data_IF_278025429760
#
_entry.id   IF_278025429760
#
_cell.length_a   1.000
_cell.length_b   1.000
_cell.length_c   1.000
_cell.angle_alpha   90.00
_cell.angle_beta   90.00
_cell.angle_gamma   90.00
#
_symmetry.space_group_name_H-M   'P 1'
#
loop_
_entity.id
_entity.type
_entity.pdbx_description
1 polymer ?
#
# COMPACT_ATOMS: atom_id res chain seq x y z
N UNK A 1 -63.83 -24.00 -48.75
CA UNK A 1 -63.64 -22.21 -49.13
C UNK A 1 -61.95 -21.72 -49.06
N UNK A 2 -60.69 -22.23 -49.97
CA UNK A 2 -59.88 -21.25 -49.95
C UNK A 2 -59.90 -20.23 -50.68
N UNK A 3 -59.99 -19.36 -50.39
CA UNK A 3 -59.96 -17.76 -51.48
C UNK A 3 -58.73 -17.62 -52.74
N UNK A 4 -59.20 -17.05 -53.87
CA UNK A 4 -58.01 -16.95 -54.44
C UNK A 4 -57.07 -15.78 -54.09
N UNK A 5 -56.31 -15.69 -53.24
CA UNK A 5 -55.39 -15.21 -53.34
C UNK A 5 -54.66 -14.47 -54.71
N UNK A 6 -54.99 -13.00 -54.95
CA UNK A 6 -54.65 -12.76 -56.07
C UNK A 6 -53.14 -12.86 -55.60
N UNK A 7 -52.73 -13.15 -57.35
CA UNK A 7 -51.00 -13.03 -57.41
C UNK A 7 -50.03 -11.88 -57.15
N UNK A 8 -50.94 -10.71 -57.36
CA UNK A 8 -50.43 -9.02 -56.77
C UNK A 8 -50.97 -9.09 -55.62
N UNK A 9 -51.18 -9.55 -54.58
CA UNK A 9 -51.17 -9.74 -53.11
C UNK A 9 -50.31 -10.21 -52.46
N UNK A 10 -49.30 -11.55 -53.28
CA UNK A 10 -48.14 -12.15 -52.59
C UNK A 10 -47.38 -11.14 -53.15
N UNK A 11 -47.31 -11.07 -54.76
CA UNK A 11 -46.09 -9.98 -54.99
C UNK A 11 -45.85 -8.79 -53.66
N UNK A 12 -46.97 -8.09 -53.34
CA UNK A 12 -46.74 -6.56 -52.63
C UNK A 12 -46.47 -7.48 -50.88
N UNK A 13 -46.47 -8.41 -50.39
CA UNK A 13 -46.00 -8.94 -49.36
C UNK A 13 -44.36 -9.06 -49.61
N UNK A 14 -44.47 -9.89 -50.64
CA UNK A 14 -42.86 -10.17 -51.10
C UNK A 14 -41.35 -8.95 -51.21
N UNK A 15 -42.74 -8.16 -51.96
CA UNK A 15 -41.68 -6.01 -52.02
C UNK A 15 -41.55 -5.86 -50.52
N UNK A 16 -42.53 -6.10 -49.83
CA UNK A 16 -42.80 -5.64 -48.46
C UNK A 16 -41.75 -6.20 -47.03
N UNK A 17 -41.33 -7.62 -47.58
CA UNK A 17 -40.08 -8.37 -47.30
C UNK A 17 -39.00 -8.15 -47.56
N UNK A 18 -39.10 -7.74 -48.71
CA UNK A 18 -37.50 -7.20 -49.13
C UNK A 18 -37.34 -5.68 -48.57
N UNK A 19 -38.15 -4.84 -48.75
CA UNK A 19 -38.00 -3.67 -47.93
C UNK A 19 -37.43 -3.59 -46.44
N UNK A 20 -38.11 -4.17 -45.48
CA UNK A 20 -38.00 -4.77 -44.47
C UNK A 20 -36.28 -4.93 -44.18
N UNK A 21 -35.98 -6.33 -45.13
CA UNK A 21 -35.07 -6.97 -44.98
C UNK A 21 -33.81 -5.71 -45.13
N UNK A 22 -33.57 -4.83 -46.35
CA UNK A 22 -32.96 -3.70 -47.19
C UNK A 22 -32.64 -3.08 -45.66
N UNK A 23 -33.69 -2.38 -45.34
CA UNK A 23 -33.76 -1.53 -43.86
C UNK A 23 -33.51 -1.58 -42.69
N UNK A 24 -32.96 -3.34 -42.47
CA UNK A 24 -32.64 -4.02 -41.27
C UNK A 24 -30.91 -4.37 -41.49
N UNK A 25 -30.56 -4.44 -43.18
CA UNK A 25 -29.37 -5.02 -43.29
C UNK A 25 -28.38 -3.20 -43.40
N UNK A 26 -29.23 -2.35 -43.37
CA UNK A 26 -28.64 -0.81 -43.68
C UNK A 26 -28.44 -0.26 -41.99
N UNK A 27 -29.56 -0.69 -41.33
CA UNK A 27 -29.55 -0.26 -39.83
C UNK A 27 -28.04 -1.06 -39.36
N UNK A 28 -27.70 -2.13 -39.22
CA UNK A 28 -26.92 -3.46 -38.54
C UNK A 28 -25.47 -2.06 -39.15
N UNK A 29 -25.23 -2.08 -40.80
CA UNK A 29 -24.20 -1.66 -41.01
C UNK A 29 -23.57 -0.62 -40.37
N UNK A 30 -25.01 0.28 -40.07
CA UNK A 30 -25.00 1.88 -39.66
C UNK A 30 -24.56 1.50 -38.08
N UNK A 31 -24.93 0.50 -37.38
CA UNK A 31 -24.15 0.35 -35.88
C UNK A 31 -23.10 0.04 -35.87
N UNK A 32 -22.49 -0.97 -36.88
CA UNK A 32 -21.27 -1.57 -36.93
C UNK A 32 -20.09 -0.51 -37.09
N UNK A 33 -21.00 0.38 -38.10
CA UNK A 33 -19.28 1.96 -38.56
C UNK A 33 -19.66 2.37 -37.54
N UNK A 34 -20.38 2.83 -36.47
CA UNK A 34 -20.66 3.76 -34.84
C UNK A 34 -19.98 3.09 -33.87
N UNK A 35 -19.95 1.34 -33.87
CA UNK A 35 -19.06 0.97 -32.96
C UNK A 35 -17.43 1.28 -33.35
N UNK A 36 -17.06 0.81 -34.69
CA UNK A 36 -16.44 0.42 -34.92
C UNK A 36 -15.10 2.74 -34.55
N UNK A 37 -16.05 3.21 -34.89
CA UNK A 37 -15.65 5.33 -34.94
C UNK A 37 -15.56 5.24 -33.58
N UNK A 38 -15.85 4.35 -32.21
CA UNK A 38 -16.18 4.54 -30.91
C UNK A 38 -14.80 3.87 -30.88
N UNK A 39 -14.43 2.38 -31.01
CA UNK A 39 -13.39 1.89 -30.91
C UNK A 39 -11.75 2.67 -31.54
N UNK A 40 -12.26 3.56 -32.29
CA UNK A 40 -10.76 4.32 -32.87
C UNK A 40 -10.51 5.32 -32.04
N UNK A 41 -11.91 5.60 -31.37
CA UNK A 41 -11.95 7.58 -30.67
C UNK A 41 -11.54 7.30 -29.33
N UNK A 42 -11.58 5.57 -28.95
CA UNK A 42 -11.20 5.12 -27.75
C UNK A 42 -9.84 5.28 -27.39
N UNK A 43 -9.32 4.09 -28.61
CA UNK A 43 -7.97 4.20 -29.34
C UNK A 43 -7.53 5.51 -29.33
N UNK A 44 -7.39 6.43 -29.82
CA UNK A 44 -6.65 7.87 -29.87
C UNK A 44 -6.53 8.29 -28.54
N UNK A 45 -7.46 7.89 -27.54
CA UNK A 45 -7.36 8.69 -26.31
C UNK A 45 -6.05 8.00 -25.85
N UNK A 46 -6.43 6.45 -25.72
CA UNK A 46 -5.42 6.21 -25.05
C UNK A 46 -3.76 6.39 -25.65
N UNK A 47 -3.42 6.52 -26.40
CA UNK A 47 -2.49 6.69 -27.12
C UNK A 47 -1.81 8.39 -26.70
N UNK A 48 -2.98 9.23 -27.30
CA UNK A 48 -2.48 10.65 -27.04
C UNK A 48 -1.88 10.27 -24.97
N UNK A 49 -2.76 9.92 -24.36
CA UNK A 49 -2.15 10.04 -22.74
C UNK A 49 -1.15 9.01 -21.99
N UNK A 50 -0.62 8.33 -23.19
CA UNK A 50 0.37 7.29 -22.81
C UNK A 50 0.14 6.29 -21.53
N UNK A 51 -1.36 6.21 -21.89
CA UNK A 51 -2.36 5.16 -20.89
C UNK A 51 -1.53 3.88 -20.86
N UNK A 52 -1.11 3.05 -20.54
CA UNK A 52 -0.38 1.57 -20.51
C UNK A 52 -1.26 0.93 -20.68
N UNK A 53 -1.00 0.61 -22.03
CA UNK A 53 -2.33 -0.59 -23.04
C UNK A 53 -2.43 -1.95 -22.37
N UNK A 54 -1.05 -1.91 -21.43
CA UNK A 54 -1.23 -3.11 -21.24
C UNK A 54 -1.53 -3.29 -19.69
N UNK A 55 -2.42 -3.54 -18.77
CA UNK A 55 -2.51 -3.69 -17.65
C UNK A 55 -1.65 -4.44 -17.10
N UNK A 56 -0.15 -3.94 -16.94
CA UNK A 56 0.75 -4.85 -16.28
C UNK A 56 -0.60 -5.40 -15.20
N UNK A 57 0.08 -7.20 -15.14
CA UNK A 57 -0.90 -7.85 -14.39
C UNK A 57 -0.45 -7.28 -13.15
N UNK A 58 -1.11 -6.84 -12.49
CA UNK A 58 -0.12 -6.86 -10.96
C UNK A 58 -0.08 -8.14 -10.48
N UNK A 59 1.43 -7.96 -10.20
CA UNK A 59 2.25 -9.08 -9.54
C UNK A 59 1.45 -9.91 -8.52
N UNK A 60 0.96 -10.80 -8.67
CA UNK A 60 -0.10 -11.27 -7.81
C UNK A 60 0.84 -11.41 -6.26
N UNK A 61 0.49 -10.53 -5.25
CA UNK A 61 1.26 -10.86 -4.00
C UNK A 61 1.66 -12.46 -4.17
N UNK A 62 3.19 -12.86 -3.41
CA UNK A 62 3.98 -14.14 -3.37
C UNK A 62 2.63 -14.32 -2.27
N UNK A 63 2.20 -15.42 -2.12
CA UNK A 63 1.39 -16.06 -1.02
C UNK A 63 1.95 -15.88 -0.18
N UNK A 64 1.42 -15.37 0.99
CA UNK A 64 1.62 -15.69 2.85
C UNK A 64 2.99 -14.76 3.01
N UNK A 65 3.51 -13.51 1.95
CA UNK A 65 4.73 -12.98 2.24
C UNK A 65 4.77 -11.80 3.37
N UNK A 66 3.35 -11.88 4.33
CA UNK A 66 3.24 -10.99 5.30
C UNK A 66 3.70 -11.85 6.43
N UNK A 67 3.84 -12.90 6.73
CA UNK A 67 4.07 -14.13 7.64
C UNK A 67 5.73 -13.19 8.24
N UNK A 68 6.51 -13.49 7.47
CA UNK A 68 7.85 -12.68 7.59
C UNK A 68 9.05 -14.04 7.76
N UNK A 69 8.47 -15.00 7.26
CA UNK A 69 9.20 -16.59 6.71
C UNK A 69 9.74 -16.36 5.86
N UNK A 70 11.29 -16.48 5.53
CA UNK A 70 11.60 -16.95 4.70
C UNK A 70 12.67 -18.65 4.23
N UNK A 71 12.24 -19.18 5.10
CA UNK A 71 12.55 -20.82 5.25
C UNK A 71 11.07 -21.53 5.16
N UNK A 72 11.52 -22.58 4.93
CA UNK A 72 10.96 -23.84 4.53
C UNK A 72 11.16 -24.75 5.40
N UNK A 73 10.35 -25.97 5.62
CA UNK A 73 10.62 -27.13 6.37
C UNK A 73 11.67 -28.13 6.22
N UNK A 74 12.65 -28.19 7.12
CA UNK A 74 13.55 -29.27 6.52
C UNK A 74 12.87 -30.47 6.39
N UNK A 75 13.02 -31.15 5.32
CA UNK A 75 12.57 -32.68 5.41
C UNK A 75 13.17 -33.34 6.37
N UNK A 76 11.99 -34.35 6.97
CA UNK A 76 12.31 -35.17 7.80
C UNK A 76 12.85 -36.52 7.38
N UNK A 77 13.57 -37.21 7.86
CA UNK A 77 14.51 -38.10 7.54
C UNK A 77 13.41 -39.31 8.09
N UNK A 78 13.28 -40.27 6.66
CA UNK A 78 11.75 -41.56 7.45
C UNK A 78 12.91 -42.78 8.46
N UNK A 79 14.11 -42.52 7.99
CA UNK A 79 14.35 -43.55 9.30
C UNK A 79 14.56 -43.07 10.83
N UNK A 80 14.06 -41.64 10.81
CA UNK A 80 14.49 -41.33 12.21
C UNK A 80 13.42 -41.92 13.32
N UNK A 81 13.49 -42.02 14.24
CA UNK A 81 12.74 -42.34 15.32
C UNK A 81 11.70 -41.63 15.76
N UNK A 82 10.50 -41.94 15.93
CA UNK A 82 9.53 -41.05 15.90
C UNK A 82 9.79 -40.16 18.31
N UNK A 83 9.60 -39.32 17.94
CA UNK A 83 10.18 -38.31 18.88
C UNK A 83 9.37 -39.02 20.33
N UNK A 84 8.30 -39.71 20.43
CA UNK A 84 7.73 -40.10 21.51
C UNK A 84 8.25 -41.58 22.14
N UNK A 85 9.43 -42.14 20.97
CA UNK A 85 10.00 -43.25 21.25
C UNK A 85 11.80 -43.15 21.96
N UNK A 86 11.99 -41.99 21.96
CA UNK A 86 13.13 -41.57 21.84
C UNK A 86 13.86 -42.00 23.35
N UNK A 87 14.73 -42.50 23.63
CA UNK A 87 15.53 -43.10 24.58
C UNK A 87 14.97 -44.40 25.11
N UNK A 88 14.24 -44.54 24.17
CA UNK A 88 13.63 -46.37 24.08
C UNK A 88 14.36 -46.83 22.53
N UNK A 89 15.67 -46.80 21.96
CA UNK A 89 15.92 -46.83 20.71
C UNK A 89 16.73 -47.88 21.01
N UNK A 90 17.51 -48.11 22.28
CA UNK A 90 18.16 -49.24 22.50
C UNK A 90 16.75 -50.73 22.96
N UNK A 91 16.22 -50.59 23.40
CA UNK A 91 14.94 -51.77 23.70
C UNK A 91 14.74 -52.15 22.21
N UNK A 92 14.46 -50.86 21.32
CA UNK A 92 13.81 -51.68 19.49
C UNK A 92 14.73 -52.15 19.38
N UNK A 93 16.03 -52.46 19.45
CA UNK A 93 16.91 -53.01 18.77
C UNK A 93 16.86 -54.72 19.08
N UNK A 94 16.41 -54.94 20.45
CA UNK A 94 16.50 -56.23 21.10
C UNK A 94 14.85 -56.75 20.79
N UNK A 95 14.10 -55.75 19.95
CA UNK A 95 12.86 -56.71 19.11
C UNK A 95 13.37 -57.05 18.36
N UNK A 96 12.31 -57.71 17.51
CA UNK A 96 12.21 -58.00 15.92
C UNK A 96 12.16 -56.98 15.23
N UNK A 97 12.74 -56.80 14.01
CA UNK A 97 12.97 -55.72 12.74
C UNK A 97 11.28 -54.72 12.74
N UNK A 98 10.19 -55.23 12.54
CA UNK A 98 9.17 -54.73 12.58
C UNK A 98 9.07 -53.90 13.86
N UNK A 99 9.12 -54.28 15.15
CA UNK A 99 8.52 -53.15 15.33
C UNK A 99 9.57 -51.79 15.63
N UNK A 100 10.93 -52.12 15.26
CA UNK A 100 11.56 -50.91 14.66
C UNK A 100 11.12 -49.85 13.51
N UNK A 101 10.74 -50.78 12.49
CA UNK A 101 9.73 -49.92 11.11
C UNK A 101 8.80 -49.30 11.88
N UNK A 102 7.96 -50.08 12.83
CA UNK A 102 6.58 -48.87 13.44
C UNK A 102 6.82 -47.90 13.89
N UNK A 103 8.48 -47.63 14.72
CA UNK A 103 8.57 -46.56 15.57
C UNK A 103 9.24 -45.81 14.83
N UNK A 104 9.33 -45.95 12.80
CA UNK A 104 10.09 -45.04 12.38
C UNK A 104 9.15 -43.84 12.20
N UNK A 105 9.89 -42.58 11.68
CA UNK A 105 8.93 -41.68 11.01
C UNK A 105 8.28 -41.98 9.36
N UNK A 106 9.23 -42.99 8.50
CA UNK A 106 7.97 -43.93 7.44
C UNK A 106 6.73 -44.31 7.69
N UNK A 107 6.39 -44.61 8.68
CA UNK A 107 5.39 -44.94 8.83
C UNK A 107 4.28 -44.17 9.50
N UNK A 108 4.90 -43.13 10.26
CA UNK A 108 4.29 -42.31 11.23
C UNK A 108 3.14 -40.97 10.14
N UNK A 109 1.90 -40.88 11.16
CA UNK A 109 0.64 -39.94 10.72
C UNK A 109 1.46 -38.26 10.39
N UNK A 110 0.79 -37.89 9.70
CA UNK A 110 1.02 -36.38 9.39
C UNK A 110 0.98 -35.56 10.83
N UNK A 111 0.12 -35.82 11.65
CA UNK A 111 -0.20 -35.55 12.88
C UNK A 111 1.10 -35.74 13.77
N UNK A 112 2.05 -36.71 13.82
CA UNK A 112 3.27 -37.11 14.35
C UNK A 112 4.20 -36.64 13.92
N UNK A 113 4.32 -36.43 12.73
CA UNK A 113 5.65 -36.32 11.84
C UNK A 113 5.46 -34.38 12.15
N UNK A 114 4.61 -34.26 12.48
CA UNK A 114 3.99 -32.73 12.81
C UNK A 114 4.21 -32.72 14.33
N UNK A 115 4.23 -33.12 15.41
CA UNK A 115 4.63 -33.48 16.52
C UNK A 115 5.86 -33.47 16.75
N UNK A 116 6.75 -34.56 15.95
CA UNK A 116 8.35 -34.56 16.34
C UNK A 116 9.09 -33.42 16.06
N UNK A 117 8.50 -32.66 14.61
CA UNK A 117 9.16 -31.72 14.36
C UNK A 117 9.08 -30.38 15.26
N UNK A 118 8.04 -30.44 16.17
CA UNK A 118 7.64 -29.71 17.53
C UNK A 118 8.60 -30.01 18.36
N UNK A 119 8.43 -31.06 18.83
CA UNK A 119 9.42 -31.63 20.17
C UNK A 119 10.90 -31.62 19.72
N UNK A 120 11.39 -32.00 18.61
CA UNK A 120 12.77 -31.70 18.13
C UNK A 120 12.88 -30.22 17.98
N UNK A 121 12.11 -29.22 17.90
CA UNK A 121 12.34 -28.13 18.04
C UNK A 121 12.40 -27.06 19.32
N UNK A 122 11.77 -27.83 20.19
CA UNK A 122 11.55 -27.28 21.53
C UNK A 122 13.08 -28.13 22.34
N UNK A 123 13.00 -29.28 21.94
CA UNK A 123 14.53 -29.49 22.53
C UNK A 123 15.83 -28.83 22.66
N UNK A 124 15.60 -28.56 21.17
CA UNK A 124 16.89 -27.43 20.31
C UNK A 124 16.89 -26.14 21.00
N UNK A 125 15.68 -25.78 21.22
CA UNK A 125 15.84 -24.29 22.08
C UNK A 125 15.81 -24.66 23.68
N UNK A 126 15.48 -25.60 24.37
CA UNK A 126 15.32 -25.93 25.64
C UNK A 126 16.82 -26.03 26.30
N UNK A 127 17.64 -27.03 25.13
CA UNK A 127 19.13 -27.10 25.59
C UNK A 127 20.31 -25.42 25.72
N UNK A 128 19.97 -24.61 24.27
CA UNK A 128 20.18 -23.12 24.26
C UNK A 128 20.05 -22.66 25.65
N UNK A 129 18.84 -22.22 26.33
CA UNK A 129 18.33 -21.39 26.96
C UNK A 129 18.15 -21.65 28.17
N UNK A 130 18.68 -23.02 28.69
CA UNK A 130 18.69 -23.28 29.81
C UNK A 130 17.71 -23.37 30.95
N UNK A 131 16.65 -22.49 31.63
CA UNK A 131 15.33 -22.44 32.32
C UNK A 131 14.51 -21.46 31.62
N UNK A 132 13.51 -22.48 31.59
CA UNK A 132 11.95 -21.93 31.31
C UNK A 132 11.22 -20.70 30.79
N UNK A 133 12.07 -20.39 29.65
CA UNK A 133 11.38 -19.63 28.87
C UNK A 133 10.64 -19.56 27.91
N UNK A 134 9.27 -19.64 27.68
CA UNK A 134 8.25 -20.50 27.40
C UNK A 134 7.91 -19.79 25.77
N UNK A 135 8.58 -18.39 25.67
CA UNK A 135 8.00 -17.60 24.79
C UNK A 135 9.00 -18.31 23.34
N UNK A 136 10.30 -18.37 23.23
CA UNK A 136 11.35 -18.89 22.05
C UNK A 136 10.57 -20.05 21.53
N UNK A 137 9.74 -21.18 22.59
CA UNK A 137 9.59 -21.96 22.41
C UNK A 137 7.80 -21.96 21.54
N UNK A 138 7.36 -21.59 22.38
CA UNK A 138 6.06 -21.20 21.99
C UNK A 138 6.15 -20.00 20.01
N UNK A 139 7.44 -19.40 19.95
CA UNK A 139 7.61 -18.66 18.61
C UNK A 139 7.96 -19.62 17.36
N UNK A 140 8.86 -20.76 18.27
CA UNK A 140 9.16 -21.37 17.33
C UNK A 140 8.33 -22.94 17.04
N UNK A 141 7.49 -23.12 17.84
CA UNK A 141 6.52 -23.90 17.54
C UNK A 141 5.53 -23.51 16.79
N UNK A 142 5.06 -21.77 16.90
CA UNK A 142 4.00 -21.26 15.68
C UNK A 142 4.63 -21.42 14.75
N UNK A 143 6.12 -21.12 14.59
CA UNK A 143 6.69 -20.96 13.04
C UNK A 143 6.65 -22.08 12.34
N UNK A 144 6.91 -23.84 13.12
CA UNK A 144 6.73 -24.53 12.66
C UNK A 144 5.09 -24.76 11.68
N UNK A 145 4.46 -24.60 12.46
CA UNK A 145 2.83 -24.74 12.33
C UNK A 145 2.49 -23.50 10.62
N UNK A 146 3.32 -22.63 11.49
CA UNK A 146 2.56 -21.28 10.36
C UNK A 146 3.45 -22.45 8.88
N UNK A 147 4.70 -22.51 8.59
CA UNK A 147 5.51 -23.29 8.06
C UNK A 147 4.27 -24.14 6.62
N UNK A 148 4.10 -25.15 7.94
CA UNK A 148 3.09 -26.44 7.76
C UNK A 148 1.58 -25.62 6.44
N UNK A 149 1.36 -24.97 7.62
CA UNK A 149 -0.27 -24.52 7.23
C UNK A 149 0.09 -23.54 6.12
N UNK A 150 1.17 -23.10 5.41
CA UNK A 150 1.34 -22.23 4.54
C UNK A 150 0.97 -23.27 2.88
N UNK A 151 2.07 -24.38 3.46
CA UNK A 151 2.34 -25.90 2.40
C UNK A 151 0.92 -26.08 1.88
N UNK A 152 0.28 -26.11 2.68
CA UNK A 152 -1.55 -26.95 3.01
C UNK A 152 -2.13 -25.66 2.40
N UNK A 153 -1.91 -24.99 2.57
CA UNK A 153 -3.09 -23.53 2.00
C UNK A 153 -2.99 -23.19 0.53
N UNK A 154 -1.08 -23.47 0.40
CA UNK A 154 -0.98 -23.17 -1.36
C UNK A 154 -1.54 -24.58 -1.98
N UNK A 155 -1.71 -25.37 -1.50
CA UNK A 155 -2.31 -26.96 -2.40
C UNK A 155 -3.28 -26.55 -2.14
N UNK A 156 -4.03 -26.52 -1.09
CA UNK A 156 -6.11 -26.41 -0.64
C UNK A 156 -6.54 -24.95 -0.93
N UNK A 157 -6.33 -24.12 -2.01
CA UNK A 157 -6.50 -22.75 -1.57
C UNK A 157 -8.12 -22.65 -1.53
N UNK A 158 -9.22 -23.65 -1.48
CA UNK A 158 -10.46 -23.49 -1.35
C UNK A 158 -10.78 -23.54 0.17
N UNK A 159 -9.78 -23.90 0.76
CA UNK A 159 -9.44 -24.41 2.10
C UNK A 159 -9.79 -23.11 3.19
N UNK A 160 -10.89 -22.38 3.54
CA UNK A 160 -10.88 -21.09 4.57
C UNK A 160 -10.70 -21.26 5.84
N UNK A 161 -10.97 -22.50 6.22
CA UNK A 161 -10.63 -22.47 7.75
C UNK A 161 -9.23 -22.38 8.18
N UNK A 162 -8.49 -23.42 6.90
CA UNK A 162 -6.93 -23.37 7.43
C UNK A 162 -5.95 -22.48 7.24
N UNK A 163 -6.92 -21.10 6.41
CA UNK A 163 -6.67 -19.70 5.98
C UNK A 163 -6.43 -18.59 7.31
N UNK A 164 -7.68 -19.01 7.80
CA UNK A 164 -7.95 -18.66 9.18
C UNK A 164 -7.03 -19.00 10.27
N UNK A 165 -7.21 -20.40 10.63
CA UNK A 165 -5.93 -21.02 11.69
C UNK A 165 -4.45 -20.29 11.41
N UNK A 166 -4.08 -20.23 9.97
CA UNK A 166 -2.78 -19.68 9.47
C UNK A 166 -2.83 -17.97 9.73
N UNK A 167 -3.52 -17.49 9.75
CA UNK A 167 -3.56 -15.93 10.18
C UNK A 167 -3.68 -15.65 11.72
N UNK A 168 -3.86 -16.20 12.03
CA UNK A 168 -4.09 -16.44 14.13
C UNK A 168 -3.03 -17.33 14.71
N UNK A 169 -2.36 -17.96 13.72
CA UNK A 169 -1.04 -18.73 14.05
C UNK A 169 0.25 -17.11 13.92
N UNK A 170 0.00 -16.54 12.59
CA UNK A 170 0.75 -15.16 12.14
C UNK A 170 0.58 -14.92 13.08
N UNK A 171 -0.28 -13.75 13.66
CA UNK A 171 -0.54 -12.71 14.88
C UNK A 171 -0.22 -13.37 15.92
N UNK A 172 -0.27 -14.68 16.59
CA UNK A 172 -0.14 -15.17 18.14
C UNK A 172 1.19 -14.80 17.94
N UNK A 173 2.19 -15.42 16.78
CA UNK A 173 3.69 -15.40 16.62
C UNK A 173 4.12 -14.33 17.11
N UNK A 174 3.42 -13.33 16.19
CA UNK A 174 3.80 -11.57 16.32
C UNK A 174 3.62 -11.35 17.41
N UNK A 175 2.35 -11.37 18.34
CA UNK A 175 2.17 -10.94 20.11
C UNK A 175 3.34 -11.55 20.36
N UNK A 176 3.87 -12.73 20.48
CA UNK A 176 5.07 -13.35 21.23
C UNK A 176 6.45 -12.10 20.84
N UNK A 177 6.75 -12.43 19.62
CA UNK A 177 8.02 -11.57 19.22
C UNK A 177 7.99 -10.61 19.62
N UNK A 178 6.85 -9.81 20.14
CA UNK A 178 6.77 -8.09 20.43
C UNK A 178 6.92 -8.30 21.86
N UNK A 179 6.14 -9.12 22.97
CA UNK A 179 6.64 -9.47 24.13
C UNK A 179 8.32 -9.99 24.57
N UNK A 180 8.39 -10.58 23.34
CA UNK A 180 10.17 -11.05 23.71
C UNK A 180 11.28 -9.95 23.61
N UNK A 181 10.46 -8.97 21.99
CA UNK A 181 11.41 -8.02 22.34
C UNK A 181 11.79 -6.63 23.02
N UNK A 182 10.87 -6.96 23.66
CA UNK A 182 10.62 -5.55 25.06
C UNK A 182 11.48 -6.41 26.49
N UNK A 183 11.47 -7.61 26.45
CA UNK A 183 12.37 -8.45 27.60
C UNK A 183 13.62 -8.80 27.40
N UNK A 184 14.08 -9.25 26.28
CA UNK A 184 15.47 -9.23 25.97
C UNK A 184 15.81 -9.15 24.16
N UNK A 185 16.12 -8.39 24.19
CA UNK A 185 16.46 -7.74 22.19
C UNK A 185 17.65 -8.63 22.48
N UNK A 186 18.24 -9.06 22.54
CA UNK A 186 19.15 -10.18 22.23
C UNK A 186 19.11 -11.37 21.81
N UNK A 187 17.88 -12.33 22.69
CA UNK A 187 17.37 -13.42 22.77
C UNK A 187 16.66 -13.49 21.27
N UNK A 188 16.22 -11.86 21.64
CA UNK A 188 14.92 -11.77 20.07
C UNK A 188 15.71 -11.91 18.14
N UNK A 189 17.20 -10.75 18.47
CA UNK A 189 17.79 -11.22 17.46
C UNK A 189 18.43 -12.37 17.37
N UNK A 190 18.68 -13.31 18.15
CA UNK A 190 19.44 -14.50 17.98
C UNK A 190 18.65 -15.50 17.36
N UNK A 191 16.87 -15.51 17.99
CA UNK A 191 16.03 -16.27 17.44
C UNK A 191 15.10 -15.93 16.34
N UNK A 192 15.62 -14.82 15.57
CA UNK A 192 15.22 -14.18 14.48
C UNK A 192 16.34 -14.88 13.00
N UNK A 193 17.55 -15.32 13.83
CA UNK A 193 18.35 -15.17 12.61
C UNK A 193 18.35 -17.23 12.78
N UNK A 194 18.28 -17.83 14.05
CA UNK A 194 17.94 -19.13 14.39
C UNK A 194 16.88 -19.63 13.70
N UNK A 195 15.54 -19.21 13.59
CA UNK A 195 14.68 -19.52 12.71
C UNK A 195 14.14 -18.51 11.04
N UNK A 196 15.04 -17.70 10.92
CA UNK A 196 15.42 -17.34 9.11
C UNK A 196 14.04 -16.49 9.86
N UNK A 197 14.01 -15.29 10.08
CA UNK A 197 12.47 -14.70 10.35
C UNK A 197 12.70 -13.36 10.08
N UNK A 198 11.71 -12.59 9.46
CA UNK A 198 11.78 -10.83 9.16
C UNK A 198 10.72 -10.48 10.33
N UNK A 199 11.03 -9.88 11.36
CA UNK A 199 10.56 -9.20 12.16
C UNK A 199 10.17 -8.08 11.50
N UNK A 200 8.41 -8.25 11.25
CA UNK A 200 7.53 -6.46 10.65
C UNK A 200 6.92 -6.26 11.75
N UNK A 201 7.44 -4.47 12.57
CA UNK A 201 6.63 -4.47 13.41
C UNK A 201 5.19 -3.73 13.08
N UNK A 202 3.76 -4.01 13.44
CA UNK A 202 2.61 -3.40 13.14
C UNK A 202 2.92 -2.28 12.68
N UNK A 203 2.52 -1.91 11.96
CA UNK A 203 2.52 -0.03 11.49
C UNK A 203 1.14 0.55 12.47
N UNK A 204 1.37 1.82 12.58
CA UNK A 204 0.83 2.80 13.45
C UNK A 204 -0.35 3.10 13.15
N UNK A 205 -0.62 3.02 11.65
CA UNK A 205 -1.64 3.37 11.08
C UNK A 205 -2.08 2.60 9.85
N UNK A 206 -3.41 1.92 9.80
CA UNK A 206 -3.57 0.54 8.63
C UNK A 206 -4.43 1.50 7.72
N UNK A 207 -3.97 2.04 6.39
CA UNK A 207 -4.00 2.87 5.31
C UNK A 207 -5.41 2.00 4.49
N UNK A 208 -6.41 2.73 4.83
CA UNK A 208 -7.61 1.78 3.72
C UNK A 208 -7.10 1.51 2.69
N UNK A 209 -6.93 0.89 1.57
CA UNK A 209 -6.28 0.63 0.71
C UNK A 209 -7.72 0.54 -0.60
N UNK A 210 -8.49 2.05 -0.45
CA UNK A 210 -9.27 2.36 -1.19
C UNK A 210 -8.99 2.91 -2.87
N UNK A 211 -9.68 2.97 -3.87
CA UNK A 211 -9.13 3.31 -5.32
C UNK A 211 -8.65 5.16 -4.77
N UNK A 212 -9.95 5.34 -4.38
CA UNK A 212 -9.48 7.06 -3.77
C UNK A 212 -8.20 7.34 -3.37
N UNK A 213 -8.12 6.50 -2.11
CA UNK A 213 -6.79 6.70 -0.90
C UNK A 213 -5.56 6.35 -2.23
N UNK A 214 -5.28 5.18 -3.15
CA UNK A 214 -4.10 4.99 -4.03
C UNK A 214 -3.74 6.08 -5.15
N UNK A 215 -4.91 6.95 -5.10
CA UNK A 215 -5.17 7.91 -6.57
C UNK A 215 -4.26 8.99 -5.80
N UNK A 216 -4.47 9.23 -4.46
CA UNK A 216 -4.05 10.67 -4.01
C UNK A 216 -2.42 10.49 -3.23
N UNK A 217 -2.72 8.99 -2.95
CA UNK A 217 -1.42 8.50 -2.73
C UNK A 217 -0.18 8.87 -4.14
N UNK A 218 -0.52 8.03 -5.35
CA UNK A 218 0.03 8.18 -6.69
C UNK A 218 0.19 9.79 -7.05
N UNK A 219 -0.71 10.92 -6.47
CA UNK A 219 -0.79 12.30 -6.87
C UNK A 219 0.33 13.00 -5.93
N UNK A 220 0.30 12.19 -4.52
CA UNK A 220 1.11 12.92 -3.74
C UNK A 220 2.75 12.63 -4.28
N UNK A 221 3.00 11.46 -4.90
CA UNK A 221 4.22 10.85 -5.64
C UNK A 221 4.94 11.45 -6.47
N UNK A 222 3.72 11.45 -7.08
CA UNK A 222 4.10 12.29 -8.21
C UNK A 222 4.25 14.17 -8.10
N UNK A 223 3.59 14.73 -7.29
CA UNK A 223 3.59 16.36 -7.24
C UNK A 223 4.72 16.31 -6.29
N UNK A 224 5.60 15.52 -5.52
CA UNK A 224 6.83 15.35 -4.53
C UNK A 224 7.51 15.27 -5.85
N UNK A 225 7.67 14.50 -6.94
CA UNK A 225 8.48 14.04 -7.83
C UNK A 225 8.47 15.40 -8.73
N UNK A 226 7.75 16.24 -9.31
CA UNK A 226 7.98 17.39 -9.94
C UNK A 226 8.32 18.74 -9.12
N UNK A 227 8.29 18.49 -7.87
CA UNK A 227 8.91 19.64 -7.19
C UNK A 227 9.98 19.57 -6.90
N UNK A 228 10.79 18.00 -6.55
CA UNK A 228 12.32 17.59 -6.51
C UNK A 228 12.69 18.00 -8.37
N UNK A 229 12.01 17.56 -8.83
CA UNK A 229 12.72 18.14 -10.52
C UNK A 229 13.01 19.58 -10.76
N UNK A 230 11.85 20.00 -10.07
CA UNK A 230 11.82 21.82 -10.03
C UNK A 230 13.02 22.31 -9.13
N UNK A 231 12.95 22.05 -8.29
CA UNK A 231 14.44 22.68 -7.44
C UNK A 231 15.54 22.00 -7.47
N UNK A 232 15.70 20.97 -8.29
CA UNK A 232 17.18 20.32 -8.90
C UNK A 232 17.49 21.12 -10.17
N UNK A 233 16.36 21.51 -11.40
CA UNK A 233 16.53 22.63 -12.15
C UNK A 233 17.16 24.12 -11.60
N UNK A 234 16.54 24.24 -10.66
CA UNK A 234 16.98 25.51 -9.84
C UNK A 234 18.46 25.70 -9.30
N UNK A 235 18.52 24.49 -8.63
CA UNK A 235 19.94 24.31 -8.30
C UNK A 235 21.46 24.14 -9.61
N UNK A 236 20.88 23.71 -10.46
CA UNK A 236 21.69 23.42 -11.68
C UNK A 236 21.65 25.00 -12.30
N UNK A 237 20.94 25.86 -12.27
CA UNK A 237 20.57 27.23 -12.54
C UNK A 237 22.20 27.73 -11.93
N UNK A 238 21.60 28.05 -10.49
CA UNK A 238 22.45 28.53 -9.73
C UNK A 238 23.55 27.95 -10.01
N UNK A 239 24.25 26.48 -10.23
CA UNK A 239 25.88 26.68 -9.95
C UNK A 239 26.13 27.29 -10.82
N UNK A 240 25.04 27.37 -12.45
CA UNK A 240 26.11 27.97 -13.54
C UNK A 240 26.59 29.62 -13.18
N UNK A 241 25.36 30.26 -12.53
CA UNK A 241 26.08 31.19 -11.98
C UNK A 241 26.24 32.14 -11.14
N UNK A 242 27.01 30.80 -10.55
CA UNK A 242 27.89 30.58 -9.37
C UNK A 242 29.45 31.34 -9.50
N UNK A 243 30.03 30.79 -10.87
CA UNK A 243 31.19 31.06 -11.72
C UNK A 243 31.27 32.75 -11.61
N UNK A 244 30.08 33.51 -12.13
CA UNK A 244 29.60 34.36 -12.66
C UNK A 244 30.06 35.29 -11.80
N UNK A 245 28.97 35.56 -10.63
CA UNK A 245 29.07 36.00 -9.15
C UNK A 245 30.79 35.93 -8.74
N UNK A 246 31.67 34.70 -8.55
CA UNK A 246 32.52 35.10 -8.15
C UNK A 246 33.69 35.77 -9.10
N UNK A 247 33.32 35.88 -10.06
CA UNK A 247 34.24 37.09 -11.28
C UNK A 247 33.82 38.21 -11.15
N UNK A 248 32.80 38.67 -10.45
CA UNK A 248 32.46 40.06 -10.18
C UNK A 248 32.78 40.13 -9.24
N UNK A 249 32.99 39.01 -7.98
CA UNK A 249 33.09 39.88 -6.80
C UNK A 249 34.49 39.56 -6.50
N UNK A 250 35.88 39.16 -7.71
CA UNK A 250 36.51 39.52 -7.40
C UNK A 250 37.05 40.76 -7.81
N UNK A 251 36.19 41.04 -8.98
CA UNK A 251 36.65 42.18 -9.55
C UNK A 251 36.05 43.62 -8.88
N UNK A 252 34.83 43.55 -8.16
CA UNK A 252 34.26 44.02 -6.99
C UNK A 252 35.46 44.35 -5.34
N UNK A 253 36.16 43.28 -5.13
CA UNK A 253 36.97 43.01 -4.15
C UNK A 253 38.40 44.16 -4.73
N UNK A 254 38.66 43.54 -5.84
CA UNK A 254 40.04 44.32 -6.64
C UNK A 254 39.66 45.89 -6.49
N UNK A 255 38.93 46.49 -6.76
CA UNK A 255 38.48 47.68 -6.68
C UNK A 255 38.31 47.98 -5.63
N UNK A 256 37.52 47.56 -4.45
CA UNK A 256 37.44 47.95 -3.08
C UNK A 256 39.17 48.20 -2.45
N UNK A 257 40.17 46.98 -3.07
CA UNK A 257 41.42 47.19 -2.60
C UNK A 257 42.12 48.03 -3.07
N UNK A 258 41.98 48.61 -4.33
CA UNK A 258 42.72 50.08 -4.61
C UNK A 258 42.21 50.95 -4.23
N UNK A 259 40.42 51.35 -3.53
CA UNK A 259 40.18 52.53 -3.28
C UNK A 259 40.83 52.66 -1.36
N UNK A 260 40.79 52.00 -0.70
CA UNK A 260 40.88 51.73 0.44
C UNK A 260 42.55 51.99 0.54
N UNK A 261 43.43 51.31 -0.46
CA UNK A 261 44.98 52.05 -0.60
C UNK A 261 45.00 53.40 -1.06
N UNK A 262 43.86 53.75 -1.76
CA UNK A 262 44.17 55.27 -2.43
C UNK A 262 43.40 56.42 -1.69
N UNK A 263 42.54 55.86 -0.65
CA UNK A 263 42.64 56.18 0.77
C UNK A 263 43.10 56.47 1.84
N UNK A 264 43.83 55.47 2.06
CA UNK A 264 44.78 55.03 3.26
C UNK A 264 43.89 54.60 4.32
N UNK A 265 42.59 53.60 4.13
CA UNK A 265 41.80 53.32 5.10
C UNK A 265 42.40 51.82 5.01
N UNK A 266 42.18 51.41 7.01
CA UNK A 266 42.47 50.00 7.29
C UNK A 266 41.75 49.26 6.62
N UNK A 267 41.42 48.21 6.28
CA UNK A 267 40.48 46.98 5.84
C UNK A 267 40.25 46.42 7.40
N UNK A 268 40.87 46.86 8.54
CA UNK A 268 40.67 46.30 9.81
C UNK A 268 39.33 46.98 10.24
N UNK A 269 39.32 48.37 10.22
CA UNK A 269 38.70 49.38 10.70
C UNK A 269 37.37 49.38 9.90
N UNK A 270 37.46 48.91 8.56
CA UNK A 270 36.27 48.94 7.26
C UNK A 270 35.30 47.08 8.42
N UNK A 271 36.26 46.60 8.57
CA UNK A 271 35.78 44.93 9.04
C UNK A 271 34.92 45.21 10.53
N UNK A 272 35.23 45.96 11.10
CA UNK A 272 34.76 46.59 12.51
C UNK A 272 33.37 47.54 12.58
N UNK A 273 33.87 48.30 11.54
CA UNK A 273 32.61 48.97 11.37
C UNK A 273 30.86 48.44 10.50
N UNK A 274 31.64 47.12 9.84
CA UNK A 274 30.67 46.11 9.04
C UNK A 274 30.01 45.07 10.03
N UNK A 275 31.01 44.87 10.91
CA UNK A 275 30.77 43.95 12.34
C UNK A 275 29.11 45.12 13.10
N UNK A 276 29.42 46.05 13.62
CA UNK A 276 28.75 46.99 14.36
C UNK A 276 27.44 47.43 13.61
N UNK A 277 27.70 47.90 12.11
CA UNK A 277 26.43 47.45 12.16
C UNK A 277 25.91 46.34 11.14
N UNK A 278 25.86 45.37 10.93
CA UNK A 278 25.61 44.37 11.03
C UNK A 278 24.84 43.36 12.57
N UNK A 279 25.16 43.40 13.87
CA UNK A 279 24.95 43.83 14.82
C UNK A 279 23.56 44.26 15.27
N UNK A 280 23.86 45.75 14.71
CA UNK A 280 22.45 47.04 14.88
C UNK A 280 21.34 46.44 13.91
N UNK A 281 21.97 45.97 12.84
CA UNK A 281 20.16 45.69 12.27
C UNK A 281 19.95 44.02 12.52
N UNK A 282 20.24 43.20 13.52
CA UNK A 282 20.14 41.95 13.58
C UNK A 282 19.51 42.78 15.07
N UNK A 283 19.63 43.68 15.89
CA UNK A 283 19.10 44.67 17.04
C UNK A 283 17.82 45.13 16.42
N UNK A 284 17.77 45.68 15.32
CA UNK A 284 16.54 46.48 14.51
C UNK A 284 15.58 44.90 14.15
N UNK A 285 16.15 43.97 14.13
CA UNK A 285 15.62 43.06 13.12
C UNK A 285 14.48 42.09 14.27
N UNK A 286 15.18 42.09 15.68
CA UNK A 286 14.63 41.90 17.39
C UNK A 286 13.99 43.02 17.64
N UNK A 287 13.63 44.37 17.76
CA UNK A 287 13.24 45.19 18.01
C UNK A 287 11.71 45.48 17.25
N UNK A 288 11.90 45.22 15.88
CA UNK A 288 11.18 45.70 15.09
C UNK A 288 9.97 44.37 15.40
N UNK A 289 8.91 44.58 15.85
CA UNK A 289 7.76 44.20 16.52
C UNK A 289 7.28 43.23 15.24
N UNK A 290 7.14 41.97 15.55
CA UNK A 290 7.21 40.84 14.38
C UNK A 290 5.48 41.27 13.77
N UNK A 291 5.40 41.75 12.46
CA UNK A 291 4.49 42.03 11.64
C UNK A 291 3.48 41.49 12.41
N UNK A 292 2.47 42.33 12.79
CA UNK A 292 1.11 41.96 13.68
C UNK A 292 0.59 40.67 13.12
N UNK A 293 0.50 39.70 13.78
CA UNK A 293 0.28 38.22 12.53
C UNK A 293 -1.08 38.87 11.34
N UNK A 294 -1.13 38.71 10.35
CA UNK A 294 -2.17 39.23 9.45
C UNK A 294 -2.65 37.78 10.37
N UNK A 295 -3.40 38.57 11.51
CA UNK A 295 -5.27 38.15 11.70
C UNK A 295 -5.84 38.55 10.53
N UNK A 296 -5.72 38.11 9.67
CA UNK A 296 -7.25 37.45 9.02
C UNK A 296 -7.66 38.27 10.32
N UNK A 297 -8.55 39.21 10.01
CA UNK A 297 -9.67 39.65 10.70
C UNK A 297 -10.51 38.94 10.48
N UNK A 298 -10.48 37.50 11.23
CA UNK A 298 -11.46 36.68 10.57
C UNK A 298 -13.05 37.83 10.72
N UNK A 299 -13.49 37.89 9.45
CA UNK A 299 -14.01 38.97 9.28
C UNK A 299 -15.91 37.97 10.07
N UNK A 300 -16.03 38.65 11.41
CA UNK A 300 -16.64 38.33 12.18
C UNK A 300 -17.98 38.04 11.32
N UNK A 301 -18.39 38.77 10.85
CA UNK A 301 -19.41 38.72 9.23
C UNK A 301 -19.55 37.84 8.19
N UNK A 302 -18.41 36.92 8.06
CA UNK A 302 -17.87 35.97 7.23
C UNK A 302 -18.95 34.20 7.68
N UNK A 303 -18.69 34.67 8.84
CA UNK A 303 -18.97 33.12 9.78
C UNK A 303 -20.16 33.22 9.80
N UNK A 304 -21.30 34.39 10.53
CA UNK A 304 -22.56 35.05 10.60
C UNK A 304 -23.14 34.57 9.26
N UNK A 305 -22.79 35.32 7.84
CA UNK A 305 -22.93 35.27 6.79
C UNK A 305 -23.33 33.70 6.44
N UNK A 306 -22.20 32.83 6.72
CA UNK A 306 -22.51 31.60 6.15
C UNK A 306 -23.08 30.49 7.06
N UNK A 307 -23.46 31.51 8.39
CA UNK A 307 -24.22 30.72 9.14
C UNK A 307 -25.70 30.73 8.75
N UNK A 308 -26.12 31.82 8.25
CA UNK A 308 -27.39 32.52 7.67
C UNK A 308 -27.46 31.79 6.30
N UNK A 309 -26.64 31.48 5.61
CA UNK A 309 -27.25 30.65 3.70
C UNK A 309 -26.94 29.37 4.56
N UNK A 310 -26.55 29.03 5.65
CA UNK A 310 -27.00 27.08 5.70
C UNK A 310 -28.36 27.25 6.33
N UNK A 311 -28.57 28.09 7.23
CA UNK A 311 -30.15 28.06 7.64
C UNK A 311 -31.12 28.06 6.32
N UNK A 312 -30.89 28.88 5.52
CA UNK A 312 -31.35 28.99 4.66
C UNK A 312 -31.62 27.88 3.52
N UNK A 313 -30.78 27.45 3.28
CA UNK A 313 -30.39 25.89 2.47
C UNK A 313 -31.10 24.87 3.40
N UNK A 314 -30.94 24.44 4.56
CA UNK A 314 -32.15 23.85 5.70
C UNK A 314 -33.44 24.24 5.73
N UNK A 315 -33.62 25.20 5.42
CA UNK A 315 -35.22 26.18 5.69
C UNK A 315 -35.68 25.47 4.05
N UNK A 316 -34.86 25.74 2.67
CA UNK A 316 -35.15 25.49 1.95
C UNK A 316 -35.44 24.09 1.34
N UNK A 317 -34.61 23.10 2.01
CA UNK A 317 -34.74 21.54 1.88
C UNK A 317 -35.70 20.94 2.59
N UNK A 318 -35.93 21.63 4.18
CA UNK A 318 -37.09 21.24 4.65
C UNK A 318 -38.41 21.66 3.56
N UNK A 319 -38.69 22.42 2.92
CA UNK A 319 -39.92 23.01 2.61
C UNK A 319 -39.69 22.03 1.22
N UNK A 320 -38.79 21.02 0.71
CA UNK A 320 -39.43 20.87 -0.37
C UNK A 320 -39.54 19.37 0.06
N UNK A 321 -38.74 18.93 0.97
CA UNK A 321 -39.72 17.71 1.85
C UNK A 321 -40.80 18.22 2.46
N UNK A 322 -41.66 18.46 2.61
CA UNK A 322 -42.80 19.02 3.33
C UNK A 322 -43.57 19.38 2.20
N UNK A 323 -43.30 19.56 1.15
CA UNK A 323 -44.22 19.62 -0.31
C UNK A 323 -44.23 17.93 -0.85
N UNK A 324 -42.96 17.49 -1.07
CA UNK A 324 -42.81 16.18 -1.63
C UNK A 324 -44.45 15.08 -0.42
N UNK A 325 -43.66 15.10 1.23
CA UNK A 325 -45.14 14.91 2.09
C UNK A 325 -46.22 14.83 1.33
N UNK A 326 -46.70 16.57 1.32
CA UNK A 326 -48.15 16.75 0.60
C UNK A 326 -48.79 16.34 -0.27
N UNK A 327 -47.59 16.41 -1.70
CA UNK A 327 -48.17 15.39 -2.81
C UNK A 327 -48.26 13.78 -2.53
N UNK A 328 -47.39 13.71 -1.54
CA UNK A 328 -47.98 12.17 -1.34
C UNK A 328 -49.14 11.60 -0.67
N UNK A 329 -49.30 12.46 0.19
CA UNK A 329 -50.79 12.49 0.91
C UNK A 329 -52.02 12.58 0.12
N UNK A 330 -51.41 13.59 -1.37
CA UNK A 330 -52.62 13.89 -1.73
C UNK A 330 -52.61 13.00 -2.89
N UNK A 331 -51.63 12.31 -3.32
CA UNK A 331 -51.83 11.14 -3.54
C UNK A 331 -52.28 9.55 -3.62
N UNK A 332 -52.20 9.29 -2.48
CA UNK A 332 -52.97 8.11 -1.42
C UNK A 332 -54.25 8.58 -1.18
N UNK A 333 -54.91 10.06 -1.28
CA UNK A 333 -56.26 10.82 -0.62
C UNK A 333 -57.07 10.46 -2.11
N UNK A 334 -56.39 10.37 -3.80
CA UNK A 334 -57.10 10.66 -4.74
C UNK A 334 -56.95 8.54 -5.11
N UNK A 335 -56.40 8.06 -4.83
CA UNK A 335 -56.20 6.62 -4.66
C UNK A 335 -57.46 5.58 -3.76
#
# INVERSE_FOLDING_TARGET
MLKNVSNQQIINVFKFLEAAWSTTQIRSISYEEKQKKQRTHAQKMIDMFDLPTKKKKFETRKPFDYSGDFGELEPLKDDETMFVYRGLEDKFKEFPQNYSKVTSLEYADGQEKMAHRIWTMQEKFLNICKYGERSEMIIAQKTIQIRNLKEHCQKNKKDTLARVILLEQIQGRKKELKKLRKRDYKRFIWLLKELDLLYRPHPLYVDLNTRRARMRQYLREETCRIIREKINAVYTRLDSEKENFYTEKEKVLSEIRKDLSDHNISAYDVLQNVRKLRQERVVERQNKAPPTPNTYRWIQSDKDRKKAERRERDLHRNALVKKGMQKLAQSEEAS
#
